data_IF_114804682433
#
_entry.id   IF_114804682433
#
_cell.length_a   1.000
_cell.length_b   1.000
_cell.length_c   1.000
_cell.angle_alpha   90.00
_cell.angle_beta   90.00
_cell.angle_gamma   90.00
#
_symmetry.space_group_name_H-M   'P 1'
#
loop_
_entity.id
_entity.type
_entity.pdbx_description
1 polymer ?
#
# COMPACT_ATOMS: atom_id res chain seq x y z
N UNK A 1 -11.24 2.72 -13.14
CA UNK A 1 -10.84 3.73 -13.86
C UNK A 1 -10.17 5.00 -12.76
N UNK A 2 -9.70 4.61 -11.83
CA UNK A 2 -8.82 5.40 -10.89
C UNK A 2 -7.07 4.66 -11.48
N UNK A 3 -6.72 3.89 -11.32
CA UNK A 3 -5.68 3.38 -11.51
C UNK A 3 -4.65 3.66 -12.65
N UNK A 4 -5.99 3.27 -13.75
CA UNK A 4 -5.00 4.14 -15.62
C UNK A 4 -4.54 5.37 -15.27
N UNK A 5 -5.81 6.39 -14.76
CA UNK A 5 -5.34 7.81 -14.66
C UNK A 5 -4.08 8.08 -13.68
N UNK A 6 -4.42 6.75 -12.93
CA UNK A 6 -2.65 7.40 -11.67
C UNK A 6 -1.56 6.50 -12.38
N UNK A 7 -1.48 5.26 -13.61
CA UNK A 7 -0.54 5.23 -13.95
C UNK A 7 0.08 6.37 -14.55
N UNK A 8 -0.93 7.03 -15.73
CA UNK A 8 -0.53 8.22 -16.23
C UNK A 8 0.21 9.54 -15.26
N UNK A 9 -0.65 10.04 -14.01
CA UNK A 9 0.16 10.63 -13.17
C UNK A 9 1.28 10.38 -12.89
N UNK A 10 1.33 9.53 -12.49
CA UNK A 10 2.94 8.24 -12.00
C UNK A 10 3.99 8.97 -13.40
N UNK A 11 3.89 8.33 -14.44
CA UNK A 11 4.48 8.39 -16.17
C UNK A 11 4.84 10.40 -15.57
N UNK A 12 4.02 11.09 -16.03
CA UNK A 12 4.18 12.49 -16.14
C UNK A 12 5.03 12.97 -14.66
N UNK A 13 4.81 12.74 -13.32
CA UNK A 13 5.44 13.05 -11.90
C UNK A 13 7.28 12.41 -12.98
N UNK A 14 7.56 11.33 -13.14
CA UNK A 14 8.48 11.25 -13.88
C UNK A 14 9.41 11.57 -14.42
N UNK A 15 8.45 12.38 -15.29
CA UNK A 15 8.76 13.41 -16.46
C UNK A 15 9.32 15.06 -16.43
N UNK A 16 8.46 15.12 -15.57
CA UNK A 16 8.93 16.72 -14.79
C UNK A 16 9.93 16.67 -13.71
N UNK A 17 10.10 15.40 -13.31
CA UNK A 17 10.77 15.34 -12.26
C UNK A 17 12.52 15.17 -12.10
N UNK A 18 12.48 13.76 -13.62
CA UNK A 18 13.64 13.43 -14.01
C UNK A 18 14.45 12.20 -13.53
N UNK A 19 13.18 11.07 -12.68
CA UNK A 19 13.54 10.47 -11.93
C UNK A 19 12.84 9.20 -12.25
N UNK A 20 13.27 7.86 -12.29
CA UNK A 20 12.06 6.75 -12.30
C UNK A 20 11.48 6.81 -10.74
N UNK A 21 10.48 6.78 -10.80
CA UNK A 21 9.04 6.61 -9.53
C UNK A 21 8.37 4.99 -9.85
N UNK A 22 7.92 4.89 -10.66
CA UNK A 22 7.25 3.42 -11.03
C UNK A 22 8.23 2.37 -11.94
N UNK A 23 8.48 1.68 -11.48
CA UNK A 23 9.29 0.64 -12.39
C UNK A 23 7.86 -1.00 -12.63
N UNK A 24 7.44 -0.41 -13.93
CA UNK A 24 6.66 -1.31 -14.22
C UNK A 24 7.10 -3.03 -14.84
N UNK A 25 7.20 -3.89 -13.41
CA UNK A 25 7.37 -4.87 -13.62
C UNK A 25 6.89 -6.33 -14.02
N UNK A 26 5.39 -5.54 -14.22
CA UNK A 26 4.34 -6.69 -14.19
C UNK A 26 3.88 -7.45 -12.83
N UNK A 27 3.17 -7.83 -12.53
CA UNK A 27 2.40 -8.34 -11.41
C UNK A 27 1.26 -9.41 -11.42
N UNK A 28 1.98 -10.17 -10.34
CA UNK A 28 1.52 -11.58 -10.21
C UNK A 28 0.61 -11.84 -9.05
N UNK A 29 -0.42 -12.35 -9.42
CA UNK A 29 -1.85 -12.42 -8.73
C UNK A 29 -2.47 -13.89 -8.11
N UNK A 30 -2.07 -14.31 -7.16
CA UNK A 30 -2.58 -15.71 -6.86
C UNK A 30 -3.62 -16.15 -5.99
N UNK A 31 -4.60 -17.01 -5.82
CA UNK A 31 -5.61 -17.47 -5.34
C UNK A 31 -6.96 -18.74 -5.82
N UNK A 32 -7.33 -18.39 -5.09
CA UNK A 32 -8.90 -19.09 -5.44
C UNK A 32 -9.59 -18.41 -6.77
N UNK A 33 -9.88 -19.16 -7.73
CA UNK A 33 -10.15 -18.59 -9.20
C UNK A 33 -11.84 -17.01 -8.63
N UNK A 34 -12.47 -17.87 -7.59
CA UNK A 34 -13.36 -16.73 -7.14
C UNK A 34 -13.28 -16.58 -5.90
N UNK A 35 -11.69 -16.51 -5.53
CA UNK A 35 -11.14 -15.22 -4.71
C UNK A 35 -11.34 -14.01 -4.71
N UNK A 36 -11.67 -12.88 -3.55
CA UNK A 36 -10.81 -11.72 -3.19
C UNK A 36 -10.07 -11.02 -4.13
N UNK A 37 -8.83 -11.71 -4.59
CA UNK A 37 -8.10 -11.36 -5.34
C UNK A 37 -7.80 -11.51 -6.65
N UNK A 38 -7.96 -12.73 -7.37
CA UNK A 38 -7.87 -13.00 -8.53
C UNK A 38 -9.15 -12.96 -9.01
N UNK A 39 -10.44 -13.36 -8.82
CA UNK A 39 -11.98 -13.37 -8.58
C UNK A 39 -11.93 -11.50 -9.01
N UNK A 40 -11.48 -10.86 -8.23
CA UNK A 40 -11.23 -9.41 -8.13
C UNK A 40 -10.76 -9.08 -8.97
N UNK A 41 -9.41 -9.17 -9.16
CA UNK A 41 -8.54 -9.09 -10.48
C UNK A 41 -9.46 -9.18 -12.15
N UNK A 42 -10.08 -10.31 -11.90
CA UNK A 42 -10.82 -10.64 -13.52
C UNK A 42 -11.69 -10.13 -14.20
N UNK A 43 -12.84 -9.62 -12.48
CA UNK A 43 -14.01 -9.17 -12.79
C UNK A 43 -13.24 -7.42 -13.27
N UNK A 44 -12.99 -7.12 -12.69
CA UNK A 44 -11.88 -5.38 -12.88
C UNK A 44 -11.44 -5.15 -14.65
N UNK A 45 -10.19 -6.23 -14.92
CA UNK A 45 -9.90 -6.32 -15.59
C UNK A 45 -11.32 -6.76 -17.20
N UNK A 46 -11.86 -7.84 -17.03
CA UNK A 46 -13.39 -7.74 -17.76
C UNK A 46 -14.01 -6.24 -18.03
N UNK A 47 -14.27 -5.96 -17.10
CA UNK A 47 -15.02 -4.42 -16.75
C UNK A 47 -14.28 -3.15 -17.74
N UNK A 48 -13.18 -3.07 -17.59
CA UNK A 48 -12.50 -1.75 -17.63
C UNK A 48 -11.44 -2.40 -18.78
N UNK A 49 -11.45 -3.10 -19.63
CA UNK A 49 -10.18 -3.68 -20.33
C UNK A 49 -9.09 -3.59 -20.41
N UNK A 50 -8.62 -4.23 -18.75
CA UNK A 50 -7.13 -4.39 -18.91
C UNK A 50 -6.43 -5.53 -19.06
N UNK A 51 -5.34 -5.40 -19.66
CA UNK A 51 -4.80 -6.45 -20.13
C UNK A 51 -4.49 -7.47 -19.10
N UNK A 52 -4.43 -8.85 -19.08
CA UNK A 52 -4.66 -9.71 -18.25
C UNK A 52 -4.04 -11.08 -18.68
N UNK A 53 -3.46 -12.29 -18.13
CA UNK A 53 -2.90 -13.73 -18.50
C UNK A 53 -3.56 -14.41 -17.44
N UNK A 54 -4.40 -15.35 -17.54
CA UNK A 54 -4.58 -16.27 -16.60
C UNK A 54 -3.55 -17.39 -16.98
N UNK A 55 -3.14 -17.67 -15.57
CA UNK A 55 -1.82 -18.77 -15.31
C UNK A 55 -3.00 -20.05 -14.90
N UNK A 56 -2.81 -21.09 -15.66
CA UNK A 56 -3.09 -22.70 -14.69
C UNK A 56 -1.91 -22.96 -13.66
N UNK A 57 -2.59 -23.75 -12.33
CA UNK A 57 -1.38 -23.91 -11.33
C UNK A 57 -0.09 -24.79 -12.20
N UNK A 58 -0.67 -25.32 -13.11
CA UNK A 58 0.69 -25.89 -13.83
C UNK A 58 1.81 -24.78 -14.20
N UNK A 59 1.23 -23.67 -15.02
CA UNK A 59 1.96 -22.84 -15.66
C UNK A 59 2.28 -21.84 -14.67
N UNK A 60 1.46 -21.63 -13.43
CA UNK A 60 2.27 -20.42 -12.54
C UNK A 60 3.59 -21.42 -11.90
N UNK A 61 3.77 -22.73 -11.85
CA UNK A 61 4.61 -23.37 -10.83
C UNK A 61 5.72 -23.81 -11.89
N UNK A 62 5.56 -23.66 -13.30
CA UNK A 62 6.63 -23.59 -13.91
C UNK A 62 7.42 -22.37 -14.55
N UNK A 63 6.40 -21.26 -14.62
CA UNK A 63 6.97 -19.65 -15.34
C UNK A 63 7.40 -19.01 -13.56
N UNK A 64 6.59 -19.26 -12.28
CA UNK A 64 7.08 -18.48 -11.07
C UNK A 64 7.70 -19.70 -10.21
N UNK A 65 8.18 -20.04 -10.30
CA UNK A 65 8.85 -21.54 -9.16
C UNK A 65 9.16 -21.19 -8.05
N UNK A 66 9.04 -19.91 -7.38
CA UNK A 66 9.52 -18.90 -6.03
C UNK A 66 7.30 -19.32 -5.96
N UNK A 67 7.08 -18.84 -6.17
CA UNK A 67 4.85 -18.80 -5.47
C UNK A 67 4.73 -20.50 -6.21
N UNK A 68 5.36 -21.65 -5.97
CA UNK A 68 4.79 -22.85 -6.64
C UNK A 68 4.23 -24.08 -5.53
N UNK A 69 4.71 -23.16 -4.15
CA UNK A 69 3.77 -23.60 -2.96
C UNK A 69 2.34 -22.91 -2.68
N UNK A 70 1.44 -22.15 -3.87
CA UNK A 70 0.56 -22.03 -3.70
C UNK A 70 -0.58 -23.56 -3.79
N UNK A 71 -1.28 -23.35 -3.71
CA UNK A 71 -2.57 -24.61 -3.39
C UNK A 71 -2.83 -25.06 -4.91
N UNK A 72 -3.24 -26.46 -5.16
CA UNK A 72 -3.29 -26.94 -6.45
C UNK A 72 -4.61 -26.23 -6.99
N UNK A 73 -5.41 -25.86 -6.42
CA UNK A 73 -6.40 -25.42 -6.52
C UNK A 73 -6.71 -23.92 -6.87
N UNK A 74 -5.31 -23.14 -6.55
CA UNK A 74 -5.24 -22.07 -6.47
C UNK A 74 -4.51 -21.73 -8.34
N UNK A 75 -5.24 -20.52 -8.89
CA UNK A 75 -4.86 -20.22 -9.91
C UNK A 75 -3.65 -18.90 -10.29
N UNK A 76 -3.08 -18.16 -11.26
CA UNK A 76 -2.15 -17.26 -11.21
C UNK A 76 -3.22 -16.27 -12.24
N UNK A 77 -3.00 -14.90 -12.04
CA UNK A 77 -3.18 -14.37 -13.06
C UNK A 77 -2.01 -12.98 -13.00
N UNK A 78 -1.09 -12.46 -14.45
CA UNK A 78 -0.62 -11.71 -14.46
C UNK A 78 -1.27 -10.42 -15.47
N UNK A 79 -0.33 -9.25 -14.46
CA UNK A 79 -1.08 -8.07 -15.09
C UNK A 79 0.50 -7.51 -15.64
N UNK A 80 0.44 -6.81 -16.90
CA UNK A 80 2.21 -6.11 -17.38
C UNK A 80 1.90 -5.21 -17.11
N UNK A 81 0.63 -4.38 -16.75
CA UNK A 81 0.78 -3.13 -16.56
C UNK A 81 1.55 -3.04 -15.18
N UNK A 82 1.05 -4.18 -13.88
CA UNK A 82 1.47 -3.28 -12.83
C UNK A 82 3.33 -3.16 -12.45
N UNK A 83 3.44 -3.03 -11.21
CA UNK A 83 4.90 -2.50 -10.88
C UNK A 83 5.11 -2.25 -9.28
N UNK A 84 5.43 -1.64 -9.50
CA UNK A 84 6.42 -0.60 -7.98
C UNK A 84 6.41 0.53 -8.04
N UNK A 85 5.82 1.42 -7.28
CA UNK A 85 6.10 2.96 -6.93
C UNK A 85 7.60 3.20 -6.07
N UNK A 86 8.33 3.54 -6.06
CA UNK A 86 9.28 4.44 -4.79
C UNK A 86 8.56 5.57 -4.21
N UNK A 87 7.73 5.03 -3.59
CA UNK A 87 7.15 6.14 -2.35
C UNK A 87 7.79 7.47 -1.72
N UNK A 88 9.23 7.10 -0.81
CA UNK A 88 9.90 8.30 -0.68
C UNK A 88 10.21 9.11 -1.65
N UNK A 89 11.07 8.50 -2.91
CA UNK A 89 10.81 9.39 -4.15
C UNK A 89 10.42 10.66 -4.62
N UNK A 90 9.22 9.62 -4.74
CA UNK A 90 8.08 9.95 -5.15
C UNK A 90 7.29 10.86 -4.33
N UNK A 91 7.15 11.37 -2.91
CA UNK A 91 7.17 12.34 -2.40
C UNK A 91 8.14 13.46 -1.94
N UNK A 92 9.31 13.04 -2.25
CA UNK A 92 10.31 13.86 -2.49
C UNK A 92 10.20 14.88 -4.03
N UNK A 93 9.55 14.04 -4.98
CA UNK A 93 9.61 14.66 -6.11
C UNK A 93 8.41 15.45 -6.28
N UNK A 94 7.19 15.05 -5.64
CA UNK A 94 5.22 15.71 -5.57
C UNK A 94 6.19 17.02 -4.84
N UNK A 95 7.07 17.40 -3.41
CA UNK A 95 7.27 18.30 -3.02
C UNK A 95 8.06 19.51 -3.21
N UNK A 96 9.24 18.59 -3.94
CA UNK A 96 10.60 19.50 -4.48
C UNK A 96 9.29 20.21 -5.99
N UNK A 97 8.85 19.54 -6.56
CA UNK A 97 8.07 20.49 -7.81
C UNK A 97 7.01 21.16 -7.25
N UNK A 98 6.54 21.30 -6.36
CA UNK A 98 5.57 22.30 -5.76
C UNK A 98 6.06 23.21 -5.32
N UNK A 99 7.52 23.25 -4.57
CA UNK A 99 8.04 24.18 -3.86
C UNK A 99 8.98 24.69 -5.23
N UNK A 100 8.62 24.55 -6.09
CA UNK A 100 8.74 25.89 -7.57
C UNK A 100 8.14 26.44 -7.46
N UNK A 101 6.48 27.11 -6.85
CA UNK A 101 5.54 27.61 -7.52
C UNK A 101 4.96 27.55 -5.91
N UNK A 102 5.26 27.04 -5.19
CA UNK A 102 4.45 27.32 -3.64
C UNK A 102 5.12 27.02 -2.31
N UNK A 103 4.66 27.65 -1.34
CA UNK A 103 5.62 27.44 0.05
C UNK A 103 5.28 26.47 0.62
N UNK A 104 6.50 25.73 0.66
CA UNK A 104 6.69 24.71 2.29
C UNK A 104 6.58 24.54 3.12
N UNK A 105 5.85 24.60 4.00
CA UNK A 105 6.52 24.79 5.40
C UNK A 105 6.64 23.21 6.10
N UNK A 106 8.07 22.80 5.98
CA UNK A 106 8.03 21.31 7.32
C UNK A 106 8.41 22.39 8.80
N UNK A 107 8.81 21.06 9.20
CA UNK A 107 8.58 21.05 10.93
C UNK A 107 7.60 21.65 11.82
N UNK A 108 6.72 21.63 10.76
CA UNK A 108 5.10 22.76 11.23
C UNK A 108 3.97 21.81 11.21
N UNK A 109 4.13 21.13 12.32
CA UNK A 109 2.63 20.22 12.71
C UNK A 109 1.46 21.39 13.21
N UNK A 110 0.65 20.80 12.21
CA UNK A 110 -1.20 21.63 12.41
C UNK A 110 -1.43 20.90 13.67
N UNK A 111 -1.70 21.39 14.59
CA UNK A 111 -2.81 20.52 15.90
C UNK A 111 -3.94 21.42 15.91
N UNK A 112 -4.40 22.32 15.45
CA UNK A 112 -5.97 22.50 15.20
C UNK A 112 -6.42 23.13 13.68
N UNK A 113 -7.46 22.39 13.41
CA UNK A 113 -7.67 23.00 11.87
C UNK A 113 -9.57 23.51 12.43
N UNK A 114 -9.96 24.83 12.03
CA UNK A 114 -11.47 25.33 12.52
C UNK A 114 -11.68 26.20 11.15
N UNK A 115 -12.97 25.79 11.02
CA UNK A 115 -13.24 26.22 9.56
C UNK A 115 -14.10 27.42 10.22
N UNK A 116 -13.87 28.77 9.76
CA UNK A 116 -14.84 30.26 9.89
C UNK A 116 -15.42 30.83 8.71
N UNK A 117 -15.80 31.30 9.44
CA UNK A 117 -16.81 32.31 8.42
C UNK A 117 -16.27 32.84 6.70
N UNK A 118 -15.09 32.77 6.66
CA UNK A 118 -14.50 33.42 5.56
C UNK A 118 -13.54 32.49 5.08
N UNK A 119 -13.09 31.02 5.53
CA UNK A 119 -12.17 30.31 5.27
C UNK A 119 -12.14 28.90 6.54
N UNK A 120 -10.55 29.05 6.66
CA UNK A 120 -10.18 27.74 7.07
C UNK A 120 -8.77 28.69 8.20
N UNK A 121 -8.97 28.47 9.17
CA UNK A 121 -7.95 28.43 9.99
C UNK A 121 -6.43 27.55 10.79
N UNK A 122 -5.78 27.37 10.48
CA UNK A 122 -4.95 26.51 11.07
C UNK A 122 -3.41 26.69 11.72
N UNK A 123 -3.96 25.78 12.95
CA UNK A 123 -2.35 26.19 14.14
C UNK A 123 -1.62 25.28 13.88
N UNK A 124 -0.60 25.81 14.44
CA UNK A 124 0.74 24.80 13.81
C UNK A 124 1.75 26.08 14.87
N UNK A 125 2.06 25.61 15.72
CA UNK A 125 2.90 26.17 17.53
C UNK A 125 2.43 27.34 17.09
N UNK A 126 3.05 28.08 17.50
CA UNK A 126 2.33 29.79 17.79
C UNK A 126 1.88 30.67 16.91
N UNK A 127 2.09 29.75 15.59
CA UNK A 127 1.44 30.39 14.40
C UNK A 127 -0.27 29.73 14.07
N UNK A 128 -0.59 30.76 13.14
CA UNK A 128 -2.06 30.86 12.77
C UNK A 128 -1.71 31.01 11.31
N UNK A 129 -2.40 30.20 10.45
CA UNK A 129 -2.32 30.53 9.16
C UNK A 129 -3.89 30.37 8.89
N UNK A 130 -4.15 31.32 7.49
CA UNK A 130 -5.57 31.24 7.08
C UNK A 130 -5.80 31.53 5.65
N UNK A 131 -6.68 30.57 5.51
CA UNK A 131 -7.03 30.11 3.84
C UNK A 131 -8.29 30.07 3.79
N UNK A 132 -8.43 30.26 2.44
CA UNK A 132 -9.86 30.14 1.94
C UNK A 132 -10.62 28.42 2.01
N UNK A 133 -9.29 27.71 1.39
CA UNK A 133 -10.14 26.33 1.86
C UNK A 133 -8.75 25.48 2.22
N UNK A 134 -8.61 24.37 2.75
CA UNK A 134 -7.70 23.54 2.92
C UNK A 134 -8.07 22.24 2.84
N UNK A 135 -6.92 21.51 2.08
CA UNK A 135 -7.01 19.95 2.49
C UNK A 135 -6.44 18.68 2.98
N UNK A 136 -7.03 18.17 3.76
CA UNK A 136 -6.32 17.24 4.75
C UNK A 136 -5.90 15.95 4.65
N UNK A 137 -4.56 15.76 4.31
CA UNK A 137 -4.24 14.31 4.04
C UNK A 137 -3.36 14.03 4.90
N UNK A 138 -3.78 13.85 6.09
CA UNK A 138 -2.65 13.96 7.38
C UNK A 138 -2.29 12.02 7.64
N UNK A 139 -3.26 11.20 6.77
CA UNK A 139 -2.77 10.29 7.07
C UNK A 139 -3.47 9.09 8.54
N UNK A 140 -2.58 8.57 9.22
CA UNK A 140 -3.09 8.08 10.27
C UNK A 140 -3.15 8.91 11.34
N UNK A 141 -3.15 10.25 11.24
CA UNK A 141 -3.48 10.98 12.07
C UNK A 141 -4.68 11.78 11.52
N UNK A 142 -5.53 11.14 10.81
CA UNK A 142 -6.59 12.23 10.39
C UNK A 142 -7.93 12.52 11.77
N UNK A 143 -7.89 11.23 12.59
CA UNK A 143 -9.16 11.09 13.56
C UNK A 143 -8.33 12.20 14.99
N UNK A 144 -7.30 12.50 15.00
CA UNK A 144 -6.17 12.96 15.80
C UNK A 144 -7.14 14.72 15.30
N UNK A 145 -6.84 15.15 14.21
CA UNK A 145 -6.71 16.55 13.70
C UNK A 145 -8.21 16.48 13.76
N UNK A 146 -9.00 15.51 12.84
CA UNK A 146 -10.10 16.11 13.21
C UNK A 146 -11.34 14.71 13.71
N UNK A 147 -11.47 15.15 14.67
CA UNK A 147 -12.50 14.06 15.67
C UNK A 147 -13.92 13.51 14.83
N UNK A 148 -14.05 12.40 15.27
CA UNK A 148 -15.51 11.74 14.66
C UNK A 148 -15.63 10.90 13.12
N UNK A 149 -14.24 11.23 12.62
CA UNK A 149 -14.40 10.55 11.27
C UNK A 149 -14.43 8.88 11.89
N UNK A 150 -14.92 7.98 10.82
CA UNK A 150 -15.41 6.51 10.49
C UNK A 150 -13.34 5.71 10.59
N UNK A 151 -12.82 6.38 11.14
CA UNK A 151 -11.63 6.41 10.97
C UNK A 151 -10.68 4.98 12.24
N UNK A 152 -10.07 4.13 12.46
CA UNK A 152 -9.20 3.20 13.04
C UNK A 152 -7.51 3.45 12.20
N UNK A 153 -6.83 4.01 13.63
CA UNK A 153 -5.22 3.10 13.09
C UNK A 153 -5.05 2.23 13.04
N UNK A 154 -4.28 1.46 12.41
CA UNK A 154 -3.62 0.12 12.57
C UNK A 154 -2.79 -0.10 12.46
N UNK A 155 -1.64 -1.01 12.73
CA UNK A 155 -0.83 -1.49 12.79
C UNK A 155 0.28 -2.46 11.52
N UNK A 156 0.91 -1.68 10.58
CA UNK A 156 1.11 -2.69 9.44
C UNK A 156 2.39 -2.99 9.41
N UNK A 157 3.06 -3.88 9.78
CA UNK A 157 4.46 -4.06 9.54
C UNK A 157 5.01 -4.59 8.37
N UNK A 158 5.80 -4.54 8.14
CA UNK A 158 6.65 -4.52 6.92
C UNK A 158 8.06 -5.13 7.22
N UNK A 159 8.56 -5.95 6.44
CA UNK A 159 9.56 -7.08 6.17
C UNK A 159 10.20 -7.31 5.54
N UNK A 160 11.91 -7.01 5.68
CA UNK A 160 12.37 -7.65 4.29
C UNK A 160 13.36 -8.65 4.44
N UNK A 161 13.36 -9.92 3.41
CA UNK A 161 14.10 -11.17 4.24
C UNK A 161 15.35 -11.06 2.81
N UNK A 162 16.74 -11.47 3.24
CA UNK A 162 17.82 -11.84 2.59
C UNK A 162 17.25 -13.63 1.99
N UNK A 163 17.76 -13.25 0.98
CA UNK A 163 18.38 -14.70 -0.42
C UNK A 163 19.16 -15.38 0.77
N UNK A 164 18.65 -16.76 1.08
CA UNK A 164 20.32 -17.19 1.28
C UNK A 164 20.60 -18.68 0.51
N UNK A 165 21.65 -19.16 -0.21
CA UNK A 165 21.79 -20.51 -0.84
C UNK A 165 21.75 -21.35 -0.22
N UNK A 166 20.93 -21.82 0.57
CA UNK A 166 20.71 -22.92 1.60
C UNK A 166 19.46 -23.66 0.95
N UNK A 167 18.83 -22.69 0.30
CA UNK A 167 17.89 -23.26 -0.38
C UNK A 167 17.42 -23.75 -1.96
N UNK A 168 19.34 -23.79 -2.43
CA UNK A 168 19.02 -23.91 -3.67
C UNK A 168 18.98 -22.96 -4.59
N UNK A 169 18.11 -22.10 -4.65
CA UNK A 169 18.20 -20.82 -5.00
C UNK A 169 18.90 -19.57 -5.22
N UNK A 170 19.42 -19.44 -6.27
CA UNK A 170 20.11 -18.25 -6.63
C UNK A 170 19.79 -16.70 -5.97
N UNK A 171 20.54 -16.08 -5.36
CA UNK A 171 19.95 -14.15 -5.22
C UNK A 171 19.16 -13.91 -6.22
N UNK A 172 19.63 -13.76 -7.47
CA UNK A 172 18.82 -13.86 -8.78
C UNK A 172 17.54 -13.96 -8.90
N UNK A 173 17.35 -15.05 -8.28
CA UNK A 173 16.05 -15.70 -8.37
C UNK A 173 14.12 -15.25 -7.67
N UNK A 174 15.40 -14.24 -7.04
CA UNK A 174 14.36 -13.21 -6.03
C UNK A 174 14.46 -11.46 -6.60
N UNK A 175 15.49 -11.54 -7.82
CA UNK A 175 15.42 -10.26 -8.56
C UNK A 175 13.63 -10.01 -9.01
N UNK A 176 13.09 -8.55 -9.45
CA UNK A 176 11.94 -8.50 -9.73
C UNK A 176 11.23 -9.02 -11.27
N UNK A 177 12.20 -9.78 -12.41
CA UNK A 177 11.88 -10.34 -13.40
C UNK A 177 11.59 -11.51 -13.16
N UNK A 178 12.52 -11.88 -12.20
CA UNK A 178 12.01 -13.73 -11.61
C UNK A 178 11.11 -14.02 -10.74
N UNK A 179 11.01 -12.72 -9.58
CA UNK A 179 9.57 -12.93 -8.25
C UNK A 179 9.42 -11.04 -8.27
N UNK A 180 8.50 -11.33 -9.38
CA UNK A 180 7.73 -9.57 -9.43
C UNK A 180 6.76 -9.53 -8.38
N UNK A 181 6.35 -8.00 -8.72
CA UNK A 181 5.20 -7.65 -7.62
C UNK A 181 4.33 -8.69 -7.29
N UNK A 182 3.82 -9.07 -6.50
CA UNK A 182 2.54 -9.97 -5.81
C UNK A 182 1.74 -9.51 -4.93
N UNK A 183 0.64 -10.31 -5.35
CA UNK A 183 -0.71 -10.33 -4.29
C UNK A 183 -1.48 -11.93 -4.16
N UNK A 184 -1.03 -12.59 -3.11
CA UNK A 184 -1.59 -13.98 -2.88
C UNK A 184 -2.81 -14.34 -1.57
N UNK A 185 -3.49 -14.50 -2.20
CA UNK A 185 -4.91 -14.97 -1.45
C UNK A 185 -4.25 -16.18 -0.47
N UNK A 186 -4.08 -16.38 1.22
CA UNK A 186 -3.90 -17.55 1.71
C UNK A 186 -5.22 -18.12 2.15
N UNK A 187 -5.12 -19.57 1.65
CA UNK A 187 -6.26 -20.54 2.07
C UNK A 187 -6.82 -19.55 3.97
N UNK A 188 -8.69 -19.35 3.80
CA UNK A 188 -8.74 -19.10 5.21
C UNK A 188 -7.86 -18.44 6.04
N UNK A 189 -7.43 -17.65 5.01
CA UNK A 189 -6.16 -16.43 5.47
C UNK A 189 -6.24 -14.82 5.32
N UNK A 190 -5.04 -14.21 5.62
CA UNK A 190 -4.35 -12.71 5.41
C UNK A 190 -4.32 -13.09 3.83
N UNK A 191 -4.04 -11.99 3.18
CA UNK A 191 -3.10 -11.81 1.47
C UNK A 191 -2.03 -11.60 2.58
N UNK A 192 -0.95 -12.29 1.51
CA UNK A 192 0.11 -12.34 1.56
C UNK A 192 0.59 -11.21 0.53
N UNK A 193 1.64 -10.13 0.34
CA UNK A 193 1.88 -9.17 -0.83
C UNK A 193 3.60 -8.98 -0.36
N UNK A 194 3.98 -8.69 -1.60
CA UNK A 194 5.31 -8.29 -1.62
C UNK A 194 5.97 -7.99 -3.08
N UNK A 195 7.40 -7.99 -2.85
CA UNK A 195 8.23 -7.95 -3.99
C UNK A 195 9.42 -8.44 -4.22
N UNK A 196 9.81 -8.65 -5.09
CA UNK A 196 11.41 -9.08 -5.24
C UNK A 196 12.27 -8.04 -4.87
N UNK A 197 13.70 -8.60 -5.12
CA UNK A 197 15.18 -7.19 -4.63
C UNK A 197 14.59 -5.89 -5.77
N UNK A 198 14.92 -5.09 -5.30
CA UNK A 198 14.39 -3.41 -5.95
C UNK A 198 15.61 -2.65 -5.39
N UNK A 199 16.03 -2.11 -5.92
CA UNK A 199 16.74 -0.80 -5.54
C UNK A 199 17.58 -1.20 -4.45
N UNK A 200 18.37 -2.08 -4.00
CA UNK A 200 19.46 -2.42 -3.32
C UNK A 200 19.26 -2.86 -1.66
N UNK A 201 17.46 -3.41 -1.47
CA UNK A 201 16.93 -3.61 -0.72
C UNK A 201 16.15 -5.32 -0.92
N UNK A 202 16.53 -6.07 -0.20
CA UNK A 202 15.86 -7.56 0.02
C UNK A 202 14.58 -7.60 -0.19
N UNK A 203 14.05 -8.70 -0.25
CA UNK A 203 12.92 -9.71 -0.44
C UNK A 203 11.68 -8.83 0.19
N UNK A 204 10.90 -7.93 0.18
CA UNK A 204 9.76 -7.14 0.92
C UNK A 204 8.54 -8.46 0.93
N UNK A 205 7.92 -8.88 2.19
CA UNK A 205 7.42 -9.17 2.15
C UNK A 205 6.12 -8.31 3.44
N UNK A 206 4.49 -8.47 3.70
CA UNK A 206 3.81 -7.66 4.32
C UNK A 206 2.49 -8.57 4.20
N UNK A 207 1.73 -8.45 5.51
CA UNK A 207 0.70 -9.79 4.93
C UNK A 207 -0.65 -8.49 5.61
N UNK A 208 -1.65 -8.47 4.72
CA UNK A 208 -2.66 -7.89 4.88
C UNK A 208 -3.99 -9.02 5.43
N UNK A 209 -4.47 -8.44 6.85
CA UNK A 209 -5.43 -9.21 7.25
C UNK A 209 -7.01 -9.09 7.06
N UNK A 210 -7.83 -9.02 6.94
CA UNK A 210 -8.77 -8.85 7.03
C UNK A 210 -9.37 -7.97 8.56
N UNK A 211 -10.53 -7.49 8.56
CA UNK A 211 -11.04 -7.02 9.48
C UNK A 211 -10.64 -8.08 10.72
N UNK A 212 -10.31 -7.44 11.83
CA UNK A 212 -9.80 -8.40 13.23
C UNK A 212 -8.29 -8.87 13.29
N UNK A 213 -7.07 -8.53 12.47
CA UNK A 213 -5.45 -9.09 12.14
C UNK A 213 -4.84 -8.12 12.53
N UNK A 214 -5.20 -6.66 12.85
CA UNK A 214 -4.65 -5.95 13.63
C UNK A 214 -4.99 -5.08 14.13
N UNK A 215 -3.84 -5.08 15.26
CA UNK A 215 -4.76 -3.98 16.61
C UNK A 215 -4.93 -2.52 16.78
N UNK A 216 -5.86 -2.01 16.65
CA UNK A 216 -5.70 -0.46 16.93
C UNK A 216 -4.26 0.03 17.79
N UNK A 217 -3.84 1.32 16.93
CA UNK A 217 -2.80 1.61 17.60
C UNK A 217 -3.10 3.46 17.57
N UNK A 218 -2.09 3.92 18.80
CA UNK A 218 -2.24 5.49 18.55
C UNK A 218 -1.14 5.86 17.37
N UNK A 219 -1.33 6.44 16.59
CA UNK A 219 -0.51 7.21 15.57
C UNK A 219 0.80 7.97 16.28
N UNK A 220 0.46 8.45 17.22
CA UNK A 220 2.17 8.85 17.98
C UNK A 220 2.61 7.73 19.16
N UNK A 221 2.19 6.27 18.61
CA UNK A 221 3.39 5.09 18.99
C UNK A 221 3.93 5.07 18.46
N UNK A 222 5.59 5.42 18.00
CA UNK A 222 6.70 5.07 17.16
C UNK A 222 7.27 4.14 17.47
N UNK A 223 6.66 2.88 18.26
CA UNK A 223 7.43 1.67 19.19
C UNK A 223 8.18 1.06 18.30
N UNK A 224 9.46 0.76 17.86
CA UNK A 224 9.55 0.01 16.77
C UNK A 224 9.32 -1.15 17.10
N UNK A 225 9.45 -2.08 15.77
CA UNK A 225 9.09 -3.93 15.58
C UNK A 225 10.13 -4.10 16.29
N UNK A 226 9.91 -4.81 17.25
CA UNK A 226 10.60 -5.66 17.87
C UNK A 226 11.39 -7.15 17.06
N UNK A 227 12.96 -7.04 16.91
CA UNK A 227 13.61 -7.58 15.56
C UNK A 227 13.54 -9.32 16.31
N UNK A 228 12.94 -10.28 15.37
CA UNK A 228 12.94 -11.48 15.72
C UNK A 228 11.12 -11.66 15.80
N UNK A 229 10.49 -10.98 15.79
CA UNK A 229 8.64 -10.88 16.06
C UNK A 229 7.99 -10.20 14.64
N UNK A 230 8.84 -10.08 13.56
CA UNK A 230 8.33 -9.84 12.23
C UNK A 230 6.48 -10.65 12.51
N UNK A 231 5.78 -10.14 11.81
CA UNK A 231 4.37 -10.75 11.95
C UNK A 231 4.61 -11.88 10.96
N UNK A 232 5.14 -11.44 9.62
CA UNK A 232 5.55 -13.16 9.07
C UNK A 232 5.93 -13.93 9.07
N UNK A 233 7.06 -13.85 10.51
CA UNK A 233 7.86 -14.93 10.71
C UNK A 233 7.40 -15.66 12.40
N UNK A 234 5.86 -15.03 12.64
CA UNK A 234 5.87 -15.66 14.04
C UNK A 234 4.08 -16.46 14.17
N UNK A 235 3.08 -16.08 12.91
CA UNK A 235 1.91 -16.00 12.84
C UNK A 235 1.30 -16.57 11.66
N UNK A 236 2.38 -16.60 9.95
CA UNK A 236 2.49 -17.61 9.57
C UNK A 236 2.88 -19.18 9.43
N UNK A 237 2.48 -20.03 8.85
CA UNK A 237 2.71 -21.26 9.17
C UNK A 237 3.62 -20.35 7.92
N UNK A 238 4.80 -21.28 7.76
CA UNK A 238 6.19 -20.65 6.61
C UNK A 238 5.42 -20.57 5.71
N UNK A 239 5.34 -19.02 4.95
CA UNK A 239 4.43 -18.81 3.54
C UNK A 239 5.71 -19.83 2.61
N UNK A 240 5.04 -20.74 2.47
CA UNK A 240 6.11 -21.62 1.46
C UNK A 240 5.96 -21.24 0.12
N UNK A 241 6.67 -20.02 0.23
CA UNK A 241 7.11 -19.61 -0.80
C UNK A 241 8.66 -20.24 -1.32
N UNK A 242 9.11 -20.98 -1.98
CA UNK A 242 10.65 -21.20 -1.97
C UNK A 242 11.70 -20.16 -1.34
N UNK A 243 11.53 -19.76 -0.26
CA UNK A 243 11.62 -18.79 0.50
C UNK A 243 13.56 -18.86 0.80
N UNK A 244 13.54 -17.32 0.68
CA UNK A 244 14.67 -17.20 0.73
C UNK A 244 15.51 -17.26 2.14
N UNK A 245 16.38 -18.15 2.58
CA UNK A 245 16.17 -19.10 3.91
C UNK A 245 16.79 -18.22 4.29
N UNK A 246 15.75 -18.12 5.42
CA UNK A 246 15.95 -17.52 6.95
C UNK A 246 14.41 -17.25 7.63
N UNK A 247 13.93 -17.92 8.82
CA UNK A 247 12.81 -17.59 9.24
C UNK A 247 12.89 -16.61 9.62
N UNK A 248 13.92 -15.10 9.99
CA UNK A 248 13.81 -14.57 10.61
C UNK A 248 14.39 -12.84 9.28
N UNK A 249 13.46 -11.68 9.33
CA UNK A 249 13.60 -10.76 8.68
C UNK A 249 15.32 -9.87 8.40
N UNK A 250 15.63 -9.32 7.64
CA UNK A 250 17.12 -8.92 7.87
C UNK A 250 16.96 -7.44 8.40
N UNK A 251 15.30 -6.95 8.23
CA UNK A 251 15.08 -5.57 8.31
C UNK A 251 13.39 -5.17 8.60
N UNK A 252 13.40 -4.73 9.27
CA UNK A 252 11.28 -4.76 9.41
C UNK A 252 11.01 -2.84 9.33
N UNK A 253 10.20 -2.26 8.98
CA UNK A 253 9.75 -0.99 9.50
C UNK A 253 8.20 -1.11 9.95
N UNK A 254 7.54 -0.42 10.91
CA UNK A 254 6.59 0.04 11.35
C UNK A 254 5.61 0.81 10.19
N UNK A 255 4.89 0.93 9.56
CA UNK A 255 3.67 1.09 8.75
C UNK A 255 2.59 1.61 9.60
N UNK A 256 1.41 2.48 9.14
CA UNK A 256 0.14 2.34 9.70
C UNK A 256 -0.83 2.38 8.20
N UNK A 257 -2.02 2.07 8.87
CA UNK A 257 -3.40 2.22 8.50
C UNK A 257 -4.26 3.13 9.11
N UNK A 258 -4.64 4.20 8.38
CA UNK A 258 -6.13 4.40 8.34
C UNK A 258 -7.71 3.74 7.95
N UNK A 259 -7.36 2.97 8.75
CA UNK A 259 -9.07 1.79 8.33
C UNK A 259 -10.13 2.79 8.16
N UNK A 260 -11.23 2.70 6.98
CA UNK A 260 -12.49 2.62 7.39
C UNK A 260 -13.29 1.80 7.44
N UNK A 261 -14.57 1.62 8.25
CA UNK A 261 -15.18 0.12 8.02
C UNK A 261 -15.45 -0.69 6.68
N UNK A 262 -15.61 -0.02 6.12
CA UNK A 262 -15.75 -0.61 4.27
C UNK A 262 -14.72 -1.03 3.90
N UNK A 263 -13.48 -0.51 4.35
CA UNK A 263 -11.98 -0.61 3.75
C UNK A 263 -11.87 0.18 2.59
N UNK A 264 -12.68 1.32 2.45
CA UNK A 264 -12.47 2.30 1.20
C UNK A 264 -11.68 3.41 1.87
N UNK A 265 -11.73 4.49 0.47
CA UNK A 265 -10.74 5.84 0.71
C UNK A 265 -12.02 6.48 1.49
N UNK A 266 -12.07 7.59 2.08
CA UNK A 266 -12.33 8.54 2.59
C UNK A 266 -11.92 9.67 1.72
N UNK A 267 -12.85 10.43 0.63
CA UNK A 267 -12.23 11.51 -0.13
C UNK A 267 -13.93 12.19 -0.18
N UNK A 268 -13.49 13.23 0.67
CA UNK A 268 -14.94 14.26 0.33
C UNK A 268 -14.68 15.19 1.38
N UNK A 269 -16.31 16.13 1.49
CA UNK A 269 -16.02 17.65 2.26
C UNK A 269 -17.33 17.00 3.40
N UNK A 270 -16.07 17.23 4.74
CA UNK A 270 -17.22 16.56 5.45
C UNK A 270 -18.05 18.20 6.15
N UNK A 271 -19.50 17.48 6.15
CA UNK A 271 -20.76 18.30 6.01
C UNK A 271 -20.94 19.16 4.88
N UNK A 272 -20.82 18.50 3.63
CA UNK A 272 -20.55 19.33 2.73
C UNK A 272 -20.11 20.37 2.49
N UNK A 273 -19.06 20.82 3.24
CA UNK A 273 -18.75 22.55 3.31
C UNK A 273 -17.37 22.17 2.70
N UNK A 274 -17.74 23.75 1.34
CA UNK A 274 -16.87 23.82 0.54
C UNK A 274 -15.19 24.43 0.51
N UNK A 275 -14.84 24.41 2.20
CA UNK A 275 -13.80 24.81 2.45
C UNK A 275 -12.79 23.97 2.74
N UNK A 276 -13.51 22.34 3.66
CA UNK A 276 -12.76 21.49 3.87
C UNK A 276 -12.70 20.27 2.88
N UNK A 277 -11.68 19.75 2.76
CA UNK A 277 -11.61 18.65 1.90
C UNK A 277 -10.92 17.59 2.69
N UNK A 278 -10.99 16.60 2.67
CA UNK A 278 -10.45 15.74 3.45
C UNK A 278 -10.12 14.12 2.25
N UNK A 279 -8.92 13.58 2.33
CA UNK A 279 -8.42 12.63 1.84
C UNK A 279 -7.83 11.68 3.00
N UNK A 280 -8.30 10.48 2.76
CA UNK A 280 -7.35 9.22 3.93
C UNK A 280 -8.11 8.11 3.47
N UNK A 281 -7.64 6.87 4.12
CA UNK A 281 -8.46 5.76 4.41
C UNK A 281 -8.08 4.64 3.57
N UNK A 282 -6.50 4.31 3.27
CA UNK A 282 -6.00 3.97 1.62
C UNK A 282 -6.04 2.35 2.35
N UNK A 283 -7.50 1.43 2.39
CA UNK A 283 -7.72 0.30 2.18
C UNK A 283 -8.58 -0.15 0.74
N UNK A 284 -7.88 -1.13 0.20
CA UNK A 284 -8.41 -1.91 -1.33
C UNK A 284 -9.28 -2.87 -1.25
N UNK A 285 -10.42 -2.26 -1.03
CA UNK A 285 -11.78 -3.37 -1.42
C UNK A 285 -12.96 -2.06 -2.20
N UNK A 286 -14.16 -2.84 -2.48
CA UNK A 286 -15.09 -2.24 -3.08
C UNK A 286 -16.16 -1.38 -2.09
N UNK A 287 -16.95 -0.69 -2.47
CA UNK A 287 -17.41 0.88 -1.59
C UNK A 287 -18.32 0.72 -1.60
N UNK A 288 -19.06 1.05 -0.19
CA UNK A 288 -20.48 0.44 0.50
C UNK A 288 -21.07 2.32 0.21
N UNK A 289 -21.95 2.41 0.03
CA UNK A 289 -22.69 3.98 -0.36
C UNK A 289 -22.78 4.57 1.80
N UNK A 290 -21.65 5.71 1.90
CA UNK A 290 -21.72 6.31 2.83
C UNK A 290 -23.05 7.04 3.03
N UNK A 291 -23.49 7.19 4.28
CA UNK A 291 -24.32 8.37 4.44
C UNK A 291 -23.44 9.65 4.46
N UNK A 292 -24.13 10.31 3.25
CA UNK A 292 -23.49 11.64 3.06
C UNK A 292 -23.42 12.52 4.05
N UNK A 293 -22.25 12.51 4.57
CA UNK A 293 -21.46 13.44 5.55
C UNK A 293 -21.54 15.37 5.37
#
# INVERSE_FOLDING_TARGET
>A
MITGHSCELWRHLEKEWGEELFVSSGGLLTGPRDGTIVGGTLRAADQHGIEVETLSSAELRMRYPSHAAAPEEHIGVWEPSAGIVRPEASARAAVGLAGRNAGVLTGSQVSRVEVCSDGVELVTGPRTLRVRQAVITVGAWLTTLLPGLPLETVRMPISWFRPSAAGGEAKADFDLDRFPVFMRELDHGPVLWGNGRENGHDVKLGLEYGRGGFRPMDPEDHRPVRRGRGLVGSRTPPVRLRAPAGTHPGAAAVCMYARTPDDQFIIGRPGGDARLVIAGGPDIRRPSQWPRL
#
